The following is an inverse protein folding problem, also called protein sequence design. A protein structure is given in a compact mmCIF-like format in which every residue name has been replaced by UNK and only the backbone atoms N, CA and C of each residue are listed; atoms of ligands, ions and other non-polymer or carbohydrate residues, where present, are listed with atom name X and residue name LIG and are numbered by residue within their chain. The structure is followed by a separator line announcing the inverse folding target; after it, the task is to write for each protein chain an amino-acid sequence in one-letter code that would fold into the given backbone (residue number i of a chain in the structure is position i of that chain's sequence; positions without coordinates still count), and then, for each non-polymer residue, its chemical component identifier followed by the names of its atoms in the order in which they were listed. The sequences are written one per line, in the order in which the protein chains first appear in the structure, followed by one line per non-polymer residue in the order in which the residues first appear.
data_IF_840423920272
#
_entry.id   IF_840423920272
#
_cell.length_a   1.000
_cell.length_b   1.000
_cell.length_c   1.000
_cell.angle_alpha   90.00
_cell.angle_beta   90.00
_cell.angle_gamma   90.00
#
_symmetry.space_group_name_H-M   'P 1'
#
loop_
_entity.id
_entity.type
_entity.pdbx_description
1 polymer ?
#
# COMPACT_ATOMS: atom_id res chain seq x y z
N UNK A 1 8.18 2.57 45.51
CA UNK A 1 8.74 1.62 45.25
C UNK A 1 7.24 0.73 45.65
N UNK A 2 6.27 0.29 44.93
CA UNK A 2 5.48 -0.49 45.17
C UNK A 2 5.53 -2.09 44.99
N UNK A 3 5.37 -2.36 46.23
CA UNK A 3 5.86 -4.66 45.54
C UNK A 3 4.10 -4.80 45.82
N UNK A 4 3.80 -5.55 44.61
CA UNK A 4 2.44 -6.67 44.43
C UNK A 4 2.69 -7.53 45.04
N UNK A 5 1.59 -8.17 45.65
CA UNK A 5 1.67 -9.68 46.62
C UNK A 5 1.56 -10.57 45.49
N UNK A 6 2.04 -11.50 45.71
CA UNK A 6 1.87 -12.88 44.67
C UNK A 6 1.14 -13.21 44.00
N UNK A 7 -0.20 -13.56 44.79
CA UNK A 7 -1.38 -13.55 44.48
C UNK A 7 -1.79 -12.50 43.97
N UNK A 8 -1.80 -11.22 43.75
CA UNK A 8 -2.38 -10.52 42.86
C UNK A 8 -1.39 -10.56 41.76
N UNK A 9 -0.46 -11.02 41.13
CA UNK A 9 0.08 -11.35 40.16
C UNK A 9 -0.31 -12.51 39.11
N UNK A 10 -0.53 -13.67 40.20
CA UNK A 10 -1.21 -14.70 39.49
C UNK A 10 -2.77 -14.96 39.32
N UNK A 11 -3.36 -13.78 39.87
CA UNK A 11 -4.98 -13.63 39.80
C UNK A 11 -4.78 -13.30 38.49
N UNK A 12 -4.07 -12.07 37.76
CA UNK A 12 -4.03 -11.65 36.29
C UNK A 12 -3.84 -12.43 35.19
N UNK A 13 -2.98 -13.71 35.56
CA UNK A 13 -3.10 -15.09 34.90
C UNK A 13 -4.42 -15.39 34.38
N UNK A 14 -5.39 -16.01 35.70
CA UNK A 14 -6.34 -16.21 35.43
C UNK A 14 -7.39 -15.29 34.91
N UNK A 15 -7.03 -13.88 34.92
CA UNK A 15 -7.80 -13.43 34.45
C UNK A 15 -7.95 -13.08 32.74
N UNK A 16 -6.57 -13.35 32.09
CA UNK A 16 -6.01 -13.61 30.86
C UNK A 16 -6.62 -14.47 30.18
N UNK A 17 -6.53 -15.72 31.17
CA UNK A 17 -6.75 -16.77 30.52
C UNK A 17 -8.78 -17.45 29.69
N UNK A 18 -9.35 -16.61 31.50
CA UNK A 18 -10.44 -16.37 31.10
C UNK A 18 -11.56 -15.08 30.44
N UNK A 19 -10.82 -13.71 29.95
CA UNK A 19 -11.09 -13.22 28.83
C UNK A 19 -10.45 -13.13 27.94
N UNK A 20 -9.27 -13.99 27.16
CA UNK A 20 -8.81 -14.81 26.26
C UNK A 20 -8.36 -13.46 25.03
N UNK A 21 -8.78 -13.54 24.20
CA UNK A 21 -8.92 -12.52 22.94
C UNK A 21 -9.84 -11.30 23.51
N UNK A 22 -10.40 -11.05 24.23
CA UNK A 22 -10.75 -9.91 24.59
C UNK A 22 -9.94 -8.97 26.40
N UNK A 23 -9.27 -9.88 26.45
CA UNK A 23 -8.06 -9.24 27.75
C UNK A 23 -7.31 -8.05 26.92
N UNK A 24 -7.64 -7.01 27.77
CA UNK A 24 -7.01 -5.87 27.36
C UNK A 24 -7.89 -4.82 26.74
N UNK A 25 -8.60 -5.28 26.02
CA UNK A 25 -10.42 -4.57 24.95
C UNK A 25 -11.35 -3.85 26.05
N UNK A 26 -11.00 -2.38 25.79
CA UNK A 26 -12.74 -1.87 26.31
C UNK A 26 -13.80 -1.66 25.29
N UNK A 27 -14.92 -1.55 26.25
CA UNK A 27 -16.53 -1.97 25.02
C UNK A 27 -15.84 -0.46 24.39
N UNK A 28 -17.00 -0.80 23.45
CA UNK A 28 -17.36 0.29 22.09
C UNK A 28 -17.86 1.29 22.71
N UNK A 29 -17.37 2.78 22.57
CA UNK A 29 -18.11 3.81 23.25
C UNK A 29 -18.60 5.32 21.82
N UNK A 30 -18.38 4.71 20.60
CA UNK A 30 -18.98 5.22 19.95
C UNK A 30 -18.26 6.14 19.07
N UNK A 31 -17.07 6.78 19.42
CA UNK A 31 -15.98 7.53 18.85
C UNK A 31 -15.05 7.07 18.06
N UNK A 32 -15.02 7.57 16.63
CA UNK A 32 -14.80 6.99 15.52
C UNK A 32 -13.00 7.84 15.09
N UNK A 33 -12.23 7.23 14.56
CA UNK A 33 -11.08 7.54 13.97
C UNK A 33 -10.86 7.29 12.78
N UNK A 34 -10.12 8.07 11.74
CA UNK A 34 -9.56 7.55 10.45
C UNK A 34 -7.78 7.90 10.77
N UNK A 35 -7.17 7.07 10.54
CA UNK A 35 -5.94 6.81 10.35
C UNK A 35 -5.26 6.96 8.94
N UNK A 36 -5.10 7.44 8.03
CA UNK A 36 -4.08 7.36 6.96
C UNK A 36 -2.70 7.16 7.11
N UNK A 37 -1.95 6.19 6.55
CA UNK A 37 -0.87 5.91 6.71
C UNK A 37 -0.53 5.04 5.06
N UNK A 38 0.99 4.98 5.09
CA UNK A 38 1.75 4.92 4.44
C UNK A 38 1.84 5.96 2.88
N UNK A 39 0.23 5.48 2.17
CA UNK A 39 0.04 6.91 1.01
C UNK A 39 1.23 7.30 -0.32
N UNK A 40 1.71 5.91 -0.22
CA UNK A 40 2.40 6.24 -1.53
C UNK A 40 1.66 6.44 -2.50
N UNK A 41 2.81 7.46 -3.20
CA UNK A 41 2.45 7.15 -4.92
C UNK A 41 2.62 6.18 -5.77
N UNK A 42 2.02 5.68 -6.49
CA UNK A 42 1.81 4.82 -7.03
C UNK A 42 2.91 4.87 -8.71
N UNK A 43 4.02 5.13 -8.34
CA UNK A 43 5.06 5.36 -9.09
C UNK A 43 6.81 4.42 -8.98
N UNK A 44 6.35 3.67 -8.44
CA UNK A 44 7.24 2.80 -7.91
C UNK A 44 7.06 1.67 -6.87
N UNK A 45 7.84 0.49 -6.87
CA UNK A 45 7.59 -0.34 -5.59
C UNK A 45 7.33 0.03 -3.95
N UNK A 46 6.98 -0.59 -3.21
CA UNK A 46 7.10 0.00 -2.13
C UNK A 46 8.25 -0.36 -1.31
N UNK A 47 9.13 0.58 -0.38
CA UNK A 47 10.74 0.06 0.50
C UNK A 47 10.11 0.52 1.43
N UNK A 48 11.38 -0.20 2.25
CA UNK A 48 11.51 0.18 3.87
C UNK A 48 10.86 0.77 4.32
N UNK A 49 10.84 2.17 4.33
CA UNK A 49 9.99 3.40 4.97
C UNK A 49 8.99 2.76 4.70
N UNK A 50 7.94 2.48 3.28
CA UNK A 50 6.78 2.76 3.61
C UNK A 50 6.28 1.21 4.60
N UNK A 51 7.08 0.39 4.62
CA UNK A 51 7.06 -0.69 5.50
C UNK A 51 6.65 0.05 7.26
N UNK A 52 8.00 0.48 7.20
CA UNK A 52 8.01 0.98 8.78
C UNK A 52 6.70 1.70 9.16
N UNK A 53 5.94 2.60 8.04
CA UNK A 53 4.75 3.57 8.08
C UNK A 53 3.23 2.54 8.24
N UNK A 54 3.77 1.22 7.57
CA UNK A 54 2.22 0.74 7.65
C UNK A 54 2.27 -0.46 8.91
N UNK A 55 3.69 -1.26 9.41
CA UNK A 55 3.66 -1.41 10.81
C UNK A 55 3.34 -0.39 11.99
N UNK A 56 4.09 0.94 12.03
CA UNK A 56 3.19 2.07 12.66
C UNK A 56 1.95 2.04 12.87
N UNK A 57 1.25 2.28 11.38
CA UNK A 57 0.17 2.80 11.49
C UNK A 57 -1.19 1.94 11.52
N UNK A 58 -0.79 0.70 11.24
CA UNK A 58 -1.58 -0.99 11.76
C UNK A 58 -1.58 -0.92 12.97
N UNK A 59 -0.83 -0.49 13.86
CA UNK A 59 -0.24 -1.19 15.26
C UNK A 59 -1.06 0.19 15.96
N UNK A 60 -0.99 1.01 15.58
CA UNK A 60 -1.87 2.22 16.13
C UNK A 60 -3.45 1.90 15.67
N UNK A 61 -3.59 1.68 14.79
CA UNK A 61 -5.37 1.23 14.62
C UNK A 61 -5.70 0.14 15.93
N UNK A 62 -5.14 -0.83 15.64
CA UNK A 62 -5.15 -2.06 16.32
C UNK A 62 -5.47 -1.51 17.74
N UNK A 63 -4.42 -0.64 18.62
CA UNK A 63 -4.56 -0.05 20.01
C UNK A 63 -5.65 0.90 19.98
N UNK A 64 -6.19 1.53 19.20
CA UNK A 64 -7.37 2.33 19.48
C UNK A 64 -8.46 1.64 19.14
N UNK A 65 -8.75 0.24 18.29
CA UNK A 65 -9.74 -0.43 18.29
C UNK A 65 -9.82 -1.35 19.60
N UNK A 66 -8.78 -1.66 20.53
CA UNK A 66 -8.88 -1.83 21.80
C UNK A 66 -9.09 -1.36 22.80
N UNK A 67 -9.27 0.04 22.52
CA UNK A 67 -9.58 0.78 23.78
C UNK A 67 -10.80 1.20 22.89
N UNK A 68 -11.39 0.63 22.23
CA UNK A 68 -13.02 0.96 22.27
C UNK A 68 -13.14 2.55 20.77
N UNK A 69 -12.45 1.98 19.83
CA UNK A 69 -12.60 2.82 19.21
C UNK A 69 -13.53 2.63 17.55
N UNK A 70 -14.29 2.69 16.88
CA UNK A 70 -14.17 2.67 15.64
C UNK A 70 -13.41 3.53 14.21
N UNK A 71 -12.34 2.28 13.97
CA UNK A 71 -11.33 2.89 13.33
C UNK A 71 -11.48 2.49 12.12
N UNK A 72 -11.06 3.62 11.16
CA UNK A 72 -10.94 3.08 9.38
C UNK A 72 -9.41 3.76 9.03
N UNK A 73 -8.87 2.93 7.93
CA UNK A 73 -8.13 2.56 7.86
C UNK A 73 -7.92 2.71 6.25
N UNK A 74 -7.20 4.16 6.42
CA UNK A 74 -6.96 5.04 4.65
C UNK A 74 -5.90 4.87 4.13
N UNK A 75 -5.56 4.60 2.92
CA UNK A 75 -4.49 4.73 2.00
C UNK A 75 -5.14 5.75 0.71
N UNK A 76 -4.21 7.27 0.51
CA UNK A 76 -4.39 7.91 -0.33
C UNK A 76 -3.27 7.92 -1.15
N UNK A 77 -3.93 7.87 -2.57
CA UNK A 77 -3.27 7.75 -4.01
C UNK A 77 -3.27 8.61 -4.19
N UNK A 78 -2.02 9.60 -4.65
CA UNK A 78 -1.57 10.43 -5.74
C UNK A 78 -1.56 9.95 -6.79
N UNK A 79 -2.55 9.61 -7.69
CA UNK A 79 -2.64 9.39 -9.45
C UNK A 79 -2.40 10.31 -10.89
N UNK A 80 -2.19 11.57 -10.24
CA UNK A 80 -1.89 13.12 -11.38
C UNK A 80 -0.49 13.34 -10.89
N UNK A 81 -0.45 14.43 -11.87
CA UNK A 81 0.64 15.21 -11.72
C UNK A 81 2.02 15.11 -12.62
N UNK A 82 3.06 15.70 -12.55
CA UNK A 82 4.27 15.41 -12.98
C UNK A 82 4.91 14.29 -12.91
N UNK A 83 5.15 13.25 -11.46
CA UNK A 83 5.29 11.71 -11.50
C UNK A 83 4.71 11.40 -12.26
N UNK A 84 2.99 10.94 -12.36
CA UNK A 84 2.64 10.23 -13.19
C UNK A 84 2.59 10.42 -14.51
N UNK A 85 2.78 11.66 -15.44
CA UNK A 85 3.62 11.71 -16.16
C UNK A 85 4.87 11.24 -16.76
N UNK A 86 5.54 11.19 -15.78
CA UNK A 86 6.91 10.54 -15.92
C UNK A 86 6.88 9.05 -15.84
N UNK A 87 5.73 8.25 -15.40
CA UNK A 87 5.97 7.21 -15.46
C UNK A 87 4.91 6.75 -16.36
N UNK A 88 4.42 7.06 -17.18
CA UNK A 88 3.73 7.14 -18.44
C UNK A 88 4.81 7.47 -19.35
N UNK A 89 5.52 8.45 -19.90
CA UNK A 89 6.99 8.68 -20.18
C UNK A 89 7.73 7.33 -20.43
N UNK A 90 8.27 6.98 -19.13
CA UNK A 90 9.12 5.99 -18.59
C UNK A 90 8.68 4.33 -19.41
N UNK A 91 7.61 4.24 -19.01
CA UNK A 91 6.65 2.84 -19.72
C UNK A 91 6.68 3.03 -21.52
N UNK A 92 5.80 4.14 -21.43
CA UNK A 92 6.40 4.07 -23.10
C UNK A 92 7.89 4.16 -23.45
N UNK A 93 8.41 4.67 -23.30
CA UNK A 93 9.87 4.58 -23.79
C UNK A 93 10.53 3.27 -23.85
N UNK A 94 9.76 2.31 -22.23
CA UNK A 94 10.66 0.72 -22.70
C UNK A 94 9.80 0.22 -23.46
N UNK A 95 8.25 0.22 -23.95
CA UNK A 95 7.64 -0.08 -25.03
C UNK A 95 8.12 0.17 -26.04
N UNK A 96 8.94 1.26 -26.47
CA UNK A 96 9.48 1.62 -27.87
C UNK A 96 10.74 0.84 -27.79
N UNK A 97 10.94 0.24 -26.82
CA UNK A 97 12.75 -0.09 -26.90
C UNK A 97 13.84 -0.02 -26.21
N UNK A 98 13.48 1.46 -25.79
CA UNK A 98 14.71 2.05 -25.22
C UNK A 98 14.94 1.57 -23.69
N UNK A 99 16.13 1.87 -22.97
CA UNK A 99 17.23 1.69 -21.94
C UNK A 99 17.26 3.09 -21.18
N UNK A 100 17.46 2.80 -19.95
CA UNK A 100 18.31 4.26 -19.47
C UNK A 100 19.59 4.15 -19.79
N UNK A 101 19.61 5.60 -20.04
CA UNK A 101 20.94 5.55 -21.00
C UNK A 101 21.16 5.75 -22.44
N UNK A 102 20.13 5.25 -22.83
CA UNK A 102 19.88 5.70 -24.38
C UNK A 102 19.60 6.90 -24.74
N UNK A 103 20.30 7.34 -26.16
CA UNK A 103 19.43 7.98 -26.88
C UNK A 103 17.88 8.47 -27.04
N UNK A 104 17.24 9.54 -26.23
CA UNK A 104 16.07 9.08 -26.16
C UNK A 104 15.46 9.02 -25.02
N UNK A 105 16.00 8.41 -24.46
CA UNK A 105 15.52 7.77 -22.66
C UNK A 105 14.85 9.08 -22.18
N UNK A 106 13.77 9.85 -21.41
CA UNK A 106 13.29 10.87 -21.26
C UNK A 106 13.79 10.97 -19.84
N UNK A 107 14.87 12.16 -19.65
CA UNK A 107 15.38 12.76 -18.57
C UNK A 107 15.11 12.79 -16.96
N UNK A 108 13.51 12.82 -17.23
CA UNK A 108 12.75 12.38 -16.06
C UNK A 108 12.20 11.45 -15.08
N UNK A 109 12.69 10.22 -16.35
CA UNK A 109 11.98 8.64 -16.47
C UNK A 109 12.63 7.95 -15.25
N UNK A 110 11.71 7.05 -14.86
CA UNK A 110 12.05 6.14 -13.59
C UNK A 110 13.21 5.15 -14.47
N UNK A 111 13.75 4.28 -13.78
CA UNK A 111 15.36 3.96 -14.19
C UNK A 111 15.09 2.52 -13.89
N UNK A 112 13.82 2.14 -12.95
CA UNK A 112 13.80 0.64 -12.02
C UNK A 112 13.27 -0.10 -13.47
N UNK A 113 13.83 -1.62 -12.99
CA UNK A 113 13.40 -2.74 -13.82
C UNK A 113 12.10 -2.97 -13.73
N UNK A 114 11.43 -2.67 -12.82
CA UNK A 114 9.56 -2.92 -13.03
C UNK A 114 9.11 -1.64 -13.73
N UNK A 115 9.41 -1.17 -14.83
CA UNK A 115 9.51 0.35 -15.27
C UNK A 115 9.20 -1.20 -16.54
N UNK A 116 10.04 -2.29 -16.99
CA UNK A 116 10.19 -3.10 -17.94
C UNK A 116 9.05 -4.05 -17.58
N UNK A 117 8.22 -4.33 -16.43
CA UNK A 117 7.89 -5.52 -16.06
C UNK A 117 6.22 -4.88 -16.54
N UNK A 118 5.77 -3.65 -15.72
CA UNK A 118 4.79 -2.52 -16.59
C UNK A 118 4.62 -2.67 -18.18
N UNK A 119 5.84 -2.67 -18.80
CA UNK A 119 5.94 -2.75 -20.22
C UNK A 119 5.65 -4.20 -20.82
N UNK A 120 5.90 -5.22 -20.26
CA UNK A 120 5.72 -6.26 -21.00
C UNK A 120 4.37 -6.57 -20.54
N UNK A 121 3.44 -6.02 -19.26
CA UNK A 121 2.80 -6.36 -18.94
C UNK A 121 1.58 -5.83 -19.88
N UNK A 122 1.52 -4.70 -20.30
CA UNK A 122 1.52 -3.94 -21.27
C UNK A 122 0.74 -4.30 -22.84
N UNK A 123 2.46 -4.91 -23.18
CA UNK A 123 2.03 -5.69 -24.16
C UNK A 123 1.64 -6.92 -24.34
N UNK A 124 1.40 -7.03 -23.04
CA UNK A 124 0.76 -8.53 -23.13
C UNK A 124 -0.96 -8.53 -23.12
N UNK A 125 -1.28 -7.28 -23.15
CA UNK A 125 -2.99 -7.10 -23.01
C UNK A 125 -3.17 -7.66 -21.22
N UNK A 126 -2.61 -7.40 -20.39
CA UNK A 126 -2.53 -7.50 -18.99
C UNK A 126 -3.87 -7.20 -18.17
N UNK A 127 -4.72 -7.50 -17.48
CA UNK A 127 -5.62 -7.39 -16.50
C UNK A 127 -4.58 -7.19 -15.38
N UNK A 128 -4.92 -5.97 -14.51
CA UNK A 128 -4.73 -6.36 -13.04
C UNK A 128 -5.90 -5.57 -12.46
N UNK A 129 -6.19 -6.07 -10.74
CA UNK A 129 -7.11 -5.88 -10.31
C UNK A 129 -6.15 -4.75 -9.43
N UNK A 130 -6.56 -3.01 -9.21
CA UNK A 130 -6.72 -2.39 -8.10
C UNK A 130 -7.19 -2.01 -7.12
N UNK A 131 -7.69 -2.03 -6.04
CA UNK A 131 -9.31 -2.29 -5.26
C UNK A 131 -9.88 -2.83 -5.97
N UNK A 132 -11.34 -2.42 -6.27
CA UNK A 132 -12.78 -2.85 -7.00
C UNK A 132 -12.63 -3.06 -8.34
N UNK A 133 -11.79 -1.86 -8.92
CA UNK A 133 -11.13 -1.48 -10.06
C UNK A 133 -10.13 -2.86 -11.11
N UNK A 134 -10.69 -3.12 -12.19
CA UNK A 134 -10.10 -3.61 -13.46
C UNK A 134 -9.72 -3.10 -14.38
N UNK A 135 -8.33 -3.14 -14.92
CA UNK A 135 -7.40 -2.37 -15.86
C UNK A 135 -6.98 -3.23 -16.72
N UNK A 136 -7.64 -3.51 -17.79
CA UNK A 136 -6.97 -4.05 -18.69
C UNK A 136 -6.14 -3.04 -19.96
N UNK A 137 -4.77 -3.51 -20.32
CA UNK A 137 -4.04 -2.82 -21.07
C UNK A 137 -4.31 -2.69 -22.69
N UNK A 138 -4.89 -1.87 -22.91
CA UNK A 138 -5.19 -1.31 -24.55
C UNK A 138 -4.06 -2.39 -25.43
N UNK A 139 -2.16 -2.21 -25.53
CA UNK A 139 -1.77 -2.72 -26.21
C UNK A 139 -1.20 -1.63 -27.24
N UNK A 140 -2.16 -0.53 -27.35
CA UNK A 140 -1.30 0.77 -28.04
C UNK A 140 -0.50 1.28 -27.88
N UNK A 141 1.12 1.12 -28.33
CA UNK A 141 2.24 2.01 -27.65
C UNK A 141 2.38 3.42 -27.76
N UNK A 142 1.36 3.98 -28.72
CA UNK A 142 1.24 5.53 -29.24
C UNK A 142 -0.09 6.29 -27.76
N UNK A 143 -0.99 5.32 -27.45
CA UNK A 143 -1.89 5.62 -26.76
C UNK A 143 -1.28 6.20 -25.12
N UNK A 144 -0.60 7.32 -25.02
CA UNK A 144 0.09 7.74 -23.69
C UNK A 144 -0.88 7.27 -22.35
N UNK A 145 -2.11 8.14 -22.95
CA UNK A 145 -3.66 7.87 -21.66
C UNK A 145 -3.41 6.79 -20.93
N UNK A 146 -3.83 5.67 -22.08
CA UNK A 146 -3.91 4.18 -21.60
C UNK A 146 -2.54 3.65 -21.08
N UNK A 147 -1.98 4.14 -21.40
CA UNK A 147 -0.54 3.64 -20.53
C UNK A 147 -0.38 4.35 -19.39
N UNK A 148 -0.65 5.27 -18.94
CA UNK A 148 -0.65 5.87 -17.94
C UNK A 148 -1.31 5.24 -16.95
N UNK A 149 -3.21 5.20 -17.66
CA UNK A 149 -4.09 4.60 -16.77
C UNK A 149 -3.60 3.12 -16.22
N UNK A 150 -3.24 2.25 -16.95
CA UNK A 150 -2.34 0.97 -16.77
C UNK A 150 -1.50 0.96 -15.89
N UNK A 151 -0.17 1.79 -16.26
CA UNK A 151 0.80 1.81 -15.48
C UNK A 151 0.60 2.25 -13.83
N UNK A 152 -0.59 3.21 -13.67
CA UNK A 152 -0.86 3.37 -12.34
C UNK A 152 -1.68 2.60 -11.57
N UNK A 153 -2.62 1.80 -12.37
CA UNK A 153 -3.10 0.44 -11.91
C UNK A 153 -2.30 -0.50 -11.60
N UNK A 154 -1.43 -1.30 -12.30
CA UNK A 154 -0.21 -2.34 -12.45
C UNK A 154 0.82 -1.97 -11.27
N UNK A 155 1.17 -0.53 -10.80
CA UNK A 155 2.08 -0.35 -9.55
C UNK A 155 0.77 0.05 -8.39
N UNK A 156 -0.57 0.44 -7.92
CA UNK A 156 -1.47 -0.20 -6.65
C UNK A 156 -1.74 -0.99 -7.02
N UNK A 157 -1.85 -2.20 -7.76
CA UNK A 157 -1.88 -3.79 -7.70
C UNK A 157 -1.02 -4.17 -6.84
N UNK A 158 0.13 -3.61 -7.29
CA UNK A 158 1.50 -4.56 -6.60
C UNK A 158 1.91 -4.09 -5.19
N UNK A 159 1.39 -2.61 -4.89
CA UNK A 159 1.54 -1.91 -3.17
C UNK A 159 0.83 -2.68 -2.61
N UNK A 160 -0.41 -2.86 -2.93
CA UNK A 160 -1.33 -3.38 -2.87
C UNK A 160 -1.01 -5.08 -2.28
N UNK A 161 -0.27 -5.96 -3.36
CA UNK A 161 -0.03 -7.42 -3.03
C UNK A 161 1.07 -7.27 -1.78
N UNK A 162 2.18 -6.06 -1.97
CA UNK A 162 3.15 -6.04 -0.81
C UNK A 162 2.20 -5.23 1.03
N UNK A 163 1.77 -4.88 0.75
CA UNK A 163 0.62 -4.52 1.67
C UNK A 163 0.28 -5.94 2.57
N UNK A 164 -0.85 -6.49 2.06
CA UNK A 164 -1.66 -7.95 2.36
C UNK A 164 -0.24 -9.09 2.69
N UNK A 165 0.61 -8.93 1.53
CA UNK A 165 2.06 -9.83 2.14
C UNK A 165 2.34 -9.36 3.30
N UNK A 166 2.49 -8.05 3.83
CA UNK A 166 3.19 -7.91 4.99
C UNK A 166 2.38 -7.97 6.37
N UNK A 167 0.66 -8.23 5.89
CA UNK A 167 -0.75 -8.43 7.11
C UNK A 167 -0.92 -7.14 7.15
N UNK A 168 -0.86 -6.05 6.16
CA UNK A 168 -1.73 -4.94 6.49
C UNK A 168 -2.31 -4.16 5.52
N UNK A 169 -3.84 -4.06 5.80
CA UNK A 169 -5.20 -3.89 4.96
C UNK A 169 -5.33 -2.78 5.31
N UNK A 170 -6.36 -1.89 4.21
CA UNK A 170 -7.01 -0.52 4.19
C UNK A 170 -8.79 -1.09 4.09
N UNK A 171 -9.57 -0.14 4.59
CA UNK A 171 -11.13 -0.05 4.53
C UNK A 171 -11.59 0.26 3.40
#
# INVERSE_FOLDING_TARGET
NLRLKAAAKQAVVAEVLRAGDAFGSLPAHGARALVEFVSANPTGPLHVGHARQAALGDSLCNLLQTQGWQVTREFYYNDAGAQIANLAASTQARLRGLRPGDAGWPEAAYNGDYIADIAEAYRARATVAADDRRCTAGGDIEDLDDIRRFAVAYLRHEQDLDLQAFGVRFD
#
